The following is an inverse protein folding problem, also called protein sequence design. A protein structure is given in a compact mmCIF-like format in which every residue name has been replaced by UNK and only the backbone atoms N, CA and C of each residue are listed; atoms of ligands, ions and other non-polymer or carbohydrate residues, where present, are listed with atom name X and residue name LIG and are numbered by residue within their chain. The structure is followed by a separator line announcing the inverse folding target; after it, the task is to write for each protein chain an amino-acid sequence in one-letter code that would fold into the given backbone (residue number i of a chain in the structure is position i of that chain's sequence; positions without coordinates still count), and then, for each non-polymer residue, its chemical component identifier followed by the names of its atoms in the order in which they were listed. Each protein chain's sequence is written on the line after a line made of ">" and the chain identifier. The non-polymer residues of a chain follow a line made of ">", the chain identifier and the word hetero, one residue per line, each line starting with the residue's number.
data_IF_761477553472
#
_entry.id   IF_761477553472
#
_cell.length_a   1.000
_cell.length_b   1.000
_cell.length_c   1.000
_cell.angle_alpha   90.00
_cell.angle_beta   90.00
_cell.angle_gamma   90.00
#
_symmetry.space_group_name_H-M   'P 1'
#
loop_
_entity.id
_entity.type
_entity.pdbx_description
1 polymer ?
#
# COMPACT_ATOMS: atom_id res chain seq x y z
N UNK A 1 -25.32 5.36 3.59
CA UNK A 1 -23.72 5.61 3.36
C UNK A 1 -23.39 6.87 2.25
N UNK A 2 -22.72 7.49 2.57
CA UNK A 2 -22.41 8.85 1.52
C UNK A 2 -21.30 7.88 0.80
N UNK A 3 -21.07 8.39 -0.18
CA UNK A 3 -19.84 8.05 -1.53
C UNK A 3 -18.44 8.27 -0.64
N UNK A 4 -18.55 9.20 0.14
CA UNK A 4 -17.23 9.45 0.80
C UNK A 4 -17.00 7.79 1.69
N UNK A 5 -17.70 7.56 2.96
CA UNK A 5 -17.67 6.12 3.71
C UNK A 5 -17.59 5.08 2.62
N UNK A 6 -18.30 4.84 1.81
CA UNK A 6 -17.91 3.59 0.90
C UNK A 6 -16.86 3.38 0.44
N UNK A 7 -16.14 4.74 -0.15
CA UNK A 7 -14.76 4.72 -0.96
C UNK A 7 -13.40 4.48 0.17
N UNK A 8 -13.76 5.22 1.46
CA UNK A 8 -12.81 5.06 2.77
C UNK A 8 -12.68 3.22 3.42
N UNK A 9 -13.93 2.80 3.23
CA UNK A 9 -14.10 1.59 3.46
C UNK A 9 -13.73 0.62 2.37
N UNK A 10 -13.87 1.08 1.15
CA UNK A 10 -12.92 0.22 -0.06
C UNK A 10 -11.46 0.27 0.43
N UNK A 11 -11.01 0.97 0.57
CA UNK A 11 -9.76 1.60 0.51
C UNK A 11 -9.08 1.34 1.96
N UNK A 12 -9.81 0.87 2.81
CA UNK A 12 -9.38 0.06 3.89
C UNK A 12 -9.21 -1.47 3.39
N UNK A 13 -10.06 -1.93 3.32
CA UNK A 13 -9.75 -3.24 2.56
C UNK A 13 -9.09 -3.78 1.47
N UNK A 14 -8.69 -2.65 0.65
CA UNK A 14 -7.68 -2.82 -0.19
C UNK A 14 -6.72 -2.50 0.29
N UNK A 15 -6.21 -2.01 1.29
CA UNK A 15 -5.07 -1.77 2.16
C UNK A 15 -4.19 -3.25 2.82
N UNK A 16 -5.75 -3.70 3.54
CA UNK A 16 -5.44 -4.90 4.05
C UNK A 16 -5.39 -6.33 3.05
N UNK A 17 -5.82 -6.47 2.04
CA UNK A 17 -5.32 -6.84 0.87
C UNK A 17 -4.25 -7.01 0.20
N UNK A 18 -3.28 -5.79 0.17
CA UNK A 18 -2.09 -5.33 -0.55
C UNK A 18 -1.59 -5.73 0.76
N UNK A 19 -1.48 -6.33 1.56
CA UNK A 19 -0.34 -6.64 2.36
C UNK A 19 -0.43 -7.58 1.88
N UNK A 20 -1.45 -8.43 2.25
CA UNK A 20 -1.52 -9.88 1.99
C UNK A 20 -0.89 -10.11 -0.05
N UNK A 21 -1.30 -9.57 -0.66
CA UNK A 21 -0.67 -9.69 -1.85
C UNK A 21 1.41 -9.31 -2.25
N UNK A 22 1.42 -8.33 -1.39
CA UNK A 22 2.96 -8.34 -1.10
C UNK A 22 3.87 -9.16 -0.97
N UNK A 23 3.27 -9.92 0.08
CA UNK A 23 4.00 -11.18 0.59
C UNK A 23 4.25 -12.40 -0.17
N UNK A 24 2.77 -12.20 -1.07
CA UNK A 24 3.21 -13.05 -2.34
C UNK A 24 4.61 -13.38 -3.22
N UNK A 25 4.44 -12.13 -3.72
CA UNK A 25 5.82 -12.10 -4.96
C UNK A 25 7.23 -11.96 -4.22
N UNK A 26 7.50 -11.52 -2.56
CA UNK A 26 8.30 -11.29 -1.79
C UNK A 26 9.11 -12.74 -1.42
N UNK A 27 7.78 -13.95 -1.42
CA UNK A 27 8.04 -15.43 -1.26
C UNK A 27 8.72 -16.22 -2.35
N UNK A 28 8.06 -15.76 -2.96
CA UNK A 28 7.98 -16.10 -4.54
C UNK A 28 9.54 -15.93 -5.01
N UNK A 29 9.80 -14.74 -4.92
CA UNK A 29 10.99 -14.07 -5.70
C UNK A 29 12.67 -14.54 -4.80
N UNK A 30 12.27 -15.01 -3.36
CA UNK A 30 13.17 -14.97 -3.00
C UNK A 30 14.38 -15.57 -3.18
N UNK A 31 13.98 -16.98 -4.13
CA UNK A 31 15.63 -17.92 -4.76
C UNK A 31 15.70 -17.73 -5.93
N UNK A 32 15.33 -16.27 -6.42
CA UNK A 32 15.75 -15.58 -7.34
C UNK A 32 15.93 -16.35 -8.83
N UNK A 33 14.82 -17.47 -8.64
CA UNK A 33 14.51 -18.50 -10.14
C UNK A 33 13.20 -17.86 -11.01
N UNK A 34 14.06 -18.11 -12.03
CA UNK A 34 13.14 -17.58 -13.24
C UNK A 34 11.50 -17.51 -13.79
N UNK A 35 10.73 -16.43 -14.07
CA UNK A 35 9.76 -16.50 -13.52
C UNK A 35 8.85 -17.64 -14.32
N UNK A 36 7.41 -17.51 -13.72
CA UNK A 36 7.03 -19.15 -14.73
C UNK A 36 5.67 -17.59 -14.49
N UNK A 37 4.94 -18.19 -15.86
CA UNK A 37 3.41 -17.44 -16.47
C UNK A 37 2.79 -16.89 -15.31
N UNK A 38 2.62 -17.95 -14.01
CA UNK A 38 1.86 -17.68 -12.97
C UNK A 38 2.60 -16.30 -11.78
N UNK A 39 3.69 -16.49 -12.10
CA UNK A 39 4.58 -15.23 -11.12
C UNK A 39 4.23 -14.03 -11.73
N UNK A 40 4.40 -14.10 -12.78
CA UNK A 40 4.09 -13.22 -13.50
C UNK A 40 3.19 -12.33 -13.65
N UNK A 41 2.07 -13.03 -13.56
CA UNK A 41 0.36 -12.19 -13.42
C UNK A 41 0.26 -12.10 -11.88
N UNK A 42 0.98 -12.75 -10.86
CA UNK A 42 1.30 -12.77 -9.57
C UNK A 42 1.36 -10.97 -9.55
N UNK A 43 2.76 -11.29 -9.73
CA UNK A 43 3.70 -9.64 -9.71
C UNK A 43 2.64 -8.61 -10.35
N UNK A 44 2.55 -8.99 -11.38
CA UNK A 44 1.25 -7.55 -12.26
C UNK A 44 0.05 -7.57 -11.46
N UNK A 45 -0.80 -8.14 -10.82
CA UNK A 45 -1.54 -8.22 -10.17
C UNK A 45 -1.55 -7.77 -8.69
N UNK A 46 -0.23 -8.44 -8.00
CA UNK A 46 0.04 -7.70 -6.55
C UNK A 46 0.55 -5.64 -6.61
N UNK A 47 0.94 -5.63 -7.97
CA UNK A 47 1.30 -4.08 -8.46
C UNK A 47 0.09 -3.15 -8.63
N UNK A 48 -0.50 -3.52 -9.09
CA UNK A 48 -2.02 -2.86 -9.93
C UNK A 48 -2.91 -2.79 -8.80
N UNK A 49 -3.21 -4.14 -7.78
CA UNK A 49 -3.42 -3.70 -6.66
C UNK A 49 -3.01 -2.64 -5.47
N UNK A 50 -1.98 -2.58 -5.63
CA UNK A 50 -0.83 -1.92 -4.77
C UNK A 50 -1.92 -0.31 -4.95
N UNK A 51 -1.43 0.19 -7.05
CA UNK A 51 -1.44 1.14 -7.02
C UNK A 51 -3.21 1.89 -7.12
N UNK A 52 -3.87 0.71 -7.27
CA UNK A 52 -5.58 0.85 -6.85
C UNK A 52 -5.54 1.44 -5.68
N UNK A 53 -4.98 0.72 -4.82
CA UNK A 53 -5.36 1.21 -3.12
C UNK A 53 -4.84 2.14 -2.78
N UNK A 54 -3.71 2.70 -3.72
CA UNK A 54 -3.15 4.10 -3.43
C UNK A 54 -3.55 5.03 -4.24
N UNK A 55 -4.32 5.25 -5.41
CA UNK A 55 -5.42 5.61 -6.38
C UNK A 55 -6.40 5.92 -5.43
N UNK A 56 -6.93 5.21 -4.78
CA UNK A 56 -8.57 5.35 -4.19
C UNK A 56 -8.11 6.07 -2.75
N UNK A 57 -6.90 6.33 -2.62
CA UNK A 57 -5.96 7.23 -1.18
C UNK A 57 -6.54 8.71 -1.73
N UNK A 58 -5.90 8.59 -2.95
CA UNK A 58 -6.46 10.12 -3.75
C UNK A 58 -7.62 10.61 -3.54
N UNK A 59 -8.40 10.03 -4.25
CA UNK A 59 -9.66 10.15 -4.47
C UNK A 59 -10.85 10.50 -3.16
N UNK A 60 -10.30 9.89 -2.02
CA UNK A 60 -10.45 10.51 -0.70
C UNK A 60 -10.14 11.63 -0.15
N UNK A 61 -8.71 12.13 -0.40
CA UNK A 61 -7.43 12.99 0.21
C UNK A 61 -8.02 14.41 0.20
N UNK A 62 -9.09 14.93 -0.44
CA UNK A 62 -9.58 16.39 -0.36
C UNK A 62 -10.68 16.34 0.19
N UNK A 63 -11.57 15.79 0.57
CA UNK A 63 -12.88 15.44 1.42
C UNK A 63 -11.67 15.01 3.06
N UNK A 64 -11.36 13.96 2.99
CA UNK A 64 -10.55 14.07 4.47
C UNK A 64 -9.73 15.53 5.17
N UNK A 65 -9.20 16.35 3.96
CA UNK A 65 -8.46 17.55 4.58
C UNK A 65 -8.80 18.69 4.91
N UNK A 66 -9.98 18.59 4.15
CA UNK A 66 -11.33 20.09 4.34
C UNK A 66 -11.88 19.27 5.34
N UNK A 67 -12.18 18.41 6.03
CA UNK A 67 -13.64 18.19 6.71
C UNK A 67 -12.73 17.80 8.23
N UNK A 68 -11.95 16.74 7.88
CA UNK A 68 -11.32 15.69 8.77
C UNK A 68 -10.20 15.99 9.67
N UNK A 69 -9.25 16.37 8.99
CA UNK A 69 -7.54 17.35 9.60
C UNK A 69 -7.92 18.25 10.05
N UNK A 70 -8.57 19.37 10.21
CA UNK A 70 -8.93 20.50 10.96
C UNK A 70 -9.02 20.01 12.18
N UNK A 71 -10.37 19.33 12.65
CA UNK A 71 -10.82 18.70 13.40
C UNK A 71 -9.88 17.65 14.68
N UNK A 72 -9.07 16.67 13.64
CA UNK A 72 -7.99 16.47 13.97
C UNK A 72 -6.58 17.19 14.63
N UNK A 73 -6.51 18.03 14.30
CA UNK A 73 -5.35 19.02 14.51
C UNK A 73 -5.55 19.74 15.90
N UNK A 74 -7.04 19.70 16.05
CA UNK A 74 -7.58 20.39 17.09
C UNK A 74 -7.65 19.86 18.52
N UNK A 75 -7.97 18.93 18.13
CA UNK A 75 -8.55 17.52 19.05
C UNK A 75 -7.13 16.23 19.52
N UNK A 76 -6.61 16.07 18.37
CA UNK A 76 -5.65 15.05 18.94
C UNK A 76 -4.53 15.33 17.72
N UNK A 77 -3.38 15.58 18.09
CA UNK A 77 -2.71 16.71 17.22
C UNK A 77 -1.38 15.49 16.60
N UNK A 78 -1.33 14.69 17.59
CA UNK A 78 -0.53 13.35 17.51
C UNK A 78 -1.05 12.96 16.13
N UNK A 79 -2.38 12.08 16.67
CA UNK A 79 -2.82 11.73 15.52
C UNK A 79 -3.16 12.11 14.15
N UNK A 80 -2.84 13.95 13.60
CA UNK A 80 -3.10 14.17 12.66
C UNK A 80 -1.58 14.72 12.02
N UNK A 81 -0.67 13.91 13.15
CA UNK A 81 0.67 13.96 12.52
C UNK A 81 1.42 12.65 11.96
N UNK A 82 0.42 11.61 12.49
CA UNK A 82 0.49 9.94 12.34
C UNK A 82 -0.15 10.15 10.79
N UNK A 83 -1.18 10.46 11.04
CA UNK A 83 -2.28 10.57 9.24
C UNK A 83 -1.02 11.28 8.77
N UNK A 84 -0.64 12.14 8.59
CA UNK A 84 0.12 12.61 7.32
C UNK A 84 1.53 11.91 7.07
N UNK A 85 2.16 11.38 8.41
CA UNK A 85 2.95 10.19 7.88
C UNK A 85 2.48 9.02 7.27
N UNK A 86 1.33 8.37 7.43
CA UNK A 86 1.09 7.17 6.53
C UNK A 86 0.68 7.45 5.20
N UNK A 87 0.59 8.55 4.39
CA UNK A 87 0.74 8.87 3.30
C UNK A 87 2.13 9.03 2.92
N UNK A 88 2.96 9.23 2.86
CA UNK A 88 4.63 9.29 2.87
C UNK A 88 4.73 7.77 2.87
N UNK A 89 3.88 7.01 4.05
CA UNK A 89 4.43 5.58 4.56
C UNK A 89 3.60 4.72 2.60
N UNK A 90 2.44 5.31 2.48
CA UNK A 90 1.56 4.50 1.39
C UNK A 90 2.76 4.98 -0.14
N UNK A 91 2.92 6.27 -0.23
CA UNK A 91 4.17 6.79 -1.31
C UNK A 91 5.42 5.70 -1.11
N UNK A 92 5.70 5.65 -0.24
CA UNK A 92 7.10 5.03 -0.53
C UNK A 92 6.65 2.98 -1.21
N UNK A 93 5.49 2.82 -0.01
CA UNK A 93 4.83 1.28 -0.51
C UNK A 93 4.65 1.23 -2.39
N UNK A 94 3.91 2.00 -3.01
CA UNK A 94 3.65 2.10 -4.06
C UNK A 94 4.93 1.75 -5.22
N UNK A 95 6.16 2.61 -4.79
CA UNK A 95 7.09 2.98 -5.11
C UNK A 95 7.88 2.01 -4.91
N UNK A 96 8.45 1.53 -4.13
CA UNK A 96 8.45 -0.10 -3.81
C UNK A 96 8.20 -1.20 -5.07
N UNK A 97 6.87 -1.30 -4.54
CA UNK A 97 5.95 -2.46 -5.41
C UNK A 97 5.79 -2.16 -7.13
N UNK A 98 5.81 -0.47 -7.47
CA UNK A 98 6.10 -0.37 -8.73
C UNK A 98 7.67 -0.42 -9.38
N UNK A 99 8.42 -0.52 -8.73
CA UNK A 99 10.15 -0.65 -8.89
C UNK A 99 10.19 -2.51 -8.65
N UNK A 100 9.92 -2.82 -8.15
CA UNK A 100 10.08 -4.27 -7.80
C UNK A 100 9.69 -5.35 -9.02
N UNK A 101 7.86 -4.50 -9.04
CA UNK A 101 7.34 -5.34 -10.36
C UNK A 101 8.05 -5.13 -11.63
N UNK A 102 8.27 -4.06 -11.76
CA UNK A 102 9.53 -3.84 -13.09
C UNK A 102 10.36 -4.12 -12.87
N UNK A 103 11.46 -4.19 -12.23
CA UNK A 103 12.92 -4.75 -12.21
C UNK A 103 12.31 -6.30 -12.38
N UNK A 104 11.66 -7.25 -11.48
CA UNK A 104 11.37 -8.46 -11.64
C UNK A 104 10.21 -8.57 -13.18
N UNK A 105 9.52 -8.48 -13.45
CA UNK A 105 9.11 -8.63 -14.78
C UNK A 105 10.18 -8.21 -16.07
N UNK A 106 10.98 -7.47 -16.60
CA UNK A 106 11.71 -6.84 -17.25
C UNK A 106 13.15 -7.68 -17.06
N UNK A 107 13.60 -8.28 -15.80
CA UNK A 107 15.25 -8.79 -15.63
C UNK A 107 15.12 -10.36 -16.77
N UNK A 108 16.42 -10.19 -17.23
CA UNK A 108 17.03 -11.47 -17.64
C UNK A 108 16.58 -12.75 -16.87
N UNK A 109 16.47 -13.77 -17.67
CA UNK A 109 16.46 -15.11 -16.78
C UNK A 109 17.13 -15.39 -16.21
N UNK A 110 18.88 -15.17 -15.98
CA UNK A 110 20.07 -15.59 -15.37
C UNK A 110 20.48 -14.23 -14.51
N UNK A 111 19.50 -13.27 -14.45
CA UNK A 111 19.69 -12.22 -13.23
C UNK A 111 19.02 -12.59 -11.84
N UNK A 112 19.30 -13.64 -11.20
CA UNK A 112 19.31 -14.26 -10.18
C UNK A 112 19.05 -12.81 -9.42
N UNK A 113 20.11 -12.12 -8.98
CA UNK A 113 20.20 -10.90 -8.31
C UNK A 113 19.39 -9.52 -8.09
N UNK A 114 18.71 -9.21 -9.05
CA UNK A 114 17.42 -8.22 -9.67
C UNK A 114 16.22 -8.88 -8.88
N UNK A 115 16.10 -9.92 -8.88
CA UNK A 115 14.96 -11.21 -8.66
C UNK A 115 14.99 -10.88 -6.67
N UNK A 116 15.78 -11.51 -6.49
CA UNK A 116 15.93 -11.21 -4.91
C UNK A 116 15.94 -9.80 -4.20
N UNK A 117 16.67 -8.96 -5.32
CA UNK A 117 16.05 -7.26 -4.61
C UNK A 117 15.09 -6.99 -4.84
N UNK A 118 14.24 -7.45 -5.73
CA UNK A 118 12.68 -7.19 -6.07
C UNK A 118 11.72 -7.69 -4.81
N UNK A 119 12.46 -9.50 -4.53
CA UNK A 119 11.81 -9.91 -3.84
C UNK A 119 12.13 -9.10 -2.31
N UNK A 120 12.84 -8.41 -1.86
CA UNK A 120 13.51 -7.66 -0.34
C UNK A 120 12.54 -6.05 -0.98
N UNK A 121 12.41 -5.65 -1.84
CA UNK A 121 11.50 -4.57 -2.10
C UNK A 121 9.97 -4.89 -1.87
N UNK A 122 9.56 -5.59 -2.19
CA UNK A 122 8.11 -6.66 -2.13
C UNK A 122 7.46 -6.53 -0.60
N UNK A 123 8.94 -7.28 0.21
CA UNK A 123 9.00 -7.30 1.47
C UNK A 123 8.97 -6.58 2.63
N UNK A 124 10.00 -5.42 1.90
CA UNK A 124 10.36 -4.14 2.93
C UNK A 124 8.31 -2.92 2.62
N UNK A 125 7.89 -2.88 0.86
CA UNK A 125 7.00 -2.61 0.73
C UNK A 125 5.32 -3.23 1.91
N UNK A 126 5.53 -4.47 1.65
CA UNK A 126 4.73 -5.52 2.81
C UNK A 126 4.44 -4.91 4.05
N UNK A 127 6.06 -4.71 4.97
CA UNK A 127 5.95 -4.44 6.56
C UNK A 127 5.14 -2.94 6.60
N UNK A 128 5.62 -1.93 5.28
CA UNK A 128 5.05 -0.27 5.50
C UNK A 128 3.83 -0.24 5.10
N UNK A 129 3.24 -0.94 4.03
CA UNK A 129 2.01 -1.48 4.00
C UNK A 129 1.21 -1.64 5.05
N UNK A 130 1.59 -2.69 5.86
CA UNK A 130 0.77 -3.31 7.13
C UNK A 130 0.98 -1.83 8.43
N UNK A 131 2.17 -1.83 8.71
CA UNK A 131 2.20 0.07 9.21
C UNK A 131 1.07 1.03 8.75
N UNK A 132 0.95 1.17 7.39
CA UNK A 132 -0.16 1.90 6.84
C UNK A 132 -1.40 1.83 7.05
N UNK A 133 -2.02 0.43 6.85
CA UNK A 133 -2.74 -0.28 7.25
C UNK A 133 -3.25 -0.26 8.71
N UNK A 134 -2.50 -0.61 9.57
CA UNK A 134 -2.93 -0.74 11.15
C UNK A 134 -2.93 0.90 11.56
N UNK A 135 -2.12 2.06 10.90
CA UNK A 135 -2.55 3.50 11.36
C UNK A 135 -3.43 3.64 10.88
N UNK A 136 -4.05 3.70 9.92
CA UNK A 136 -5.36 3.77 9.29
C UNK A 136 -6.53 3.42 10.27
N UNK A 137 -6.59 2.19 10.31
CA UNK A 137 -7.57 1.20 11.21
C UNK A 137 -7.50 2.01 12.97
N UNK A 138 -6.37 1.99 13.39
CA UNK A 138 -6.46 3.07 14.75
C UNK A 138 -6.74 4.84 14.59
N UNK A 139 -6.50 5.37 13.19
CA UNK A 139 -6.86 6.78 13.33
C UNK A 139 -8.29 6.70 13.02
N UNK A 140 -9.04 5.71 12.46
CA UNK A 140 -10.36 5.16 12.06
C UNK A 140 -11.45 5.44 13.36
N UNK A 141 -10.49 4.70 14.26
CA UNK A 141 -11.12 4.57 15.91
C UNK A 141 -10.98 5.44 16.48
N UNK A 142 -10.13 6.36 16.57
CA UNK A 142 -10.13 7.58 17.48
C UNK A 142 -10.59 8.66 16.79
N UNK A 143 -10.79 9.27 15.52
CA UNK A 143 -11.64 9.83 14.97
C UNK A 143 -11.24 10.27 13.40
N UNK A 144 -12.63 9.14 13.02
CA UNK A 144 -12.56 9.13 11.61
C UNK A 144 -13.97 10.36 11.22
N UNK A 145 -14.56 10.13 9.70
CA UNK A 145 -15.28 11.02 9.32
C UNK A 145 -16.74 10.96 10.13
N UNK A 146 -16.98 12.53 10.79
CA UNK A 146 -18.69 12.73 11.56
C UNK A 146 -19.36 11.81 10.74
N UNK A 147 -20.15 11.14 11.96
CA UNK A 147 -21.36 10.82 11.99
C UNK A 147 -22.95 11.42 10.97
#
# INVERSE_FOLDING_TARGET
>A
MTVLRLLESIHGHLGVLAVAALLHPAILLRRGRPLSRGLRWSIGLTTALVALAFATGLTIYDGYREHVRPQLLLEHYDTALLFETKEHIAWAVLTLALGAGVAALVSPRDAKAIRQAAAAFYAVAALLCLVTASLGTWITAVGGFPQ
#
